data_IF_390215641858
#
_entry.id   IF_390215641858
#
_cell.length_a   1.000
_cell.length_b   1.000
_cell.length_c   1.000
_cell.angle_alpha   90.00
_cell.angle_beta   90.00
_cell.angle_gamma   90.00
#
_symmetry.space_group_name_H-M   'P 1'
#
loop_
_entity.id
_entity.type
_entity.pdbx_description
1 polymer ?
#
# COMPACT_ATOMS: atom_id res chain seq x y z
N UNK A 1 -17.41 30.14 -12.50
CA UNK A 1 -18.51 28.80 -12.28
C UNK A 1 -17.98 27.88 -12.66
N UNK A 2 -17.59 27.15 -11.15
CA UNK A 2 -16.96 26.00 -11.16
C UNK A 2 -17.77 24.74 -11.65
N UNK A 3 -17.76 24.12 -12.78
CA UNK A 3 -18.20 22.81 -13.40
C UNK A 3 -18.47 21.54 -11.90
N UNK A 4 -18.96 22.10 -11.00
CA UNK A 4 -18.69 20.53 -10.24
C UNK A 4 -19.67 19.78 -11.25
N UNK A 5 -18.05 18.38 -11.04
CA UNK A 5 -18.34 17.02 -11.47
C UNK A 5 -19.46 16.66 -11.11
N UNK A 6 -20.48 16.78 -11.61
CA UNK A 6 -21.71 15.88 -11.62
C UNK A 6 -21.52 14.37 -12.18
N UNK A 7 -20.65 13.74 -11.57
CA UNK A 7 -20.74 12.31 -11.78
C UNK A 7 -21.61 11.86 -10.94
N UNK A 8 -22.85 11.10 -12.14
CA UNK A 8 -23.74 10.23 -11.07
C UNK A 8 -23.56 9.99 -9.52
N UNK A 9 -24.51 10.28 -8.96
CA UNK A 9 -24.73 10.09 -7.47
C UNK A 9 -24.94 8.64 -6.97
N UNK A 10 -24.10 7.79 -7.47
CA UNK A 10 -24.37 6.63 -6.60
C UNK A 10 -23.26 5.98 -6.00
N UNK A 11 -23.15 7.25 -5.52
CA UNK A 11 -22.08 7.36 -3.94
C UNK A 11 -21.84 5.82 -2.96
N UNK A 12 -20.92 5.34 -2.81
CA UNK A 12 -20.58 4.54 -1.79
C UNK A 12 -21.68 4.36 -1.02
N UNK A 13 -22.19 2.94 -0.55
CA UNK A 13 -23.46 3.20 0.51
C UNK A 13 -22.73 3.52 1.52
N UNK A 14 -24.43 4.02 2.40
CA UNK A 14 -23.38 4.26 3.68
C UNK A 14 -23.33 2.79 4.42
N UNK A 15 -24.32 2.23 4.46
CA UNK A 15 -23.21 0.67 4.76
C UNK A 15 -22.14 0.72 4.98
N UNK A 16 -21.69 0.38 3.62
CA UNK A 16 -20.17 0.05 3.09
C UNK A 16 -19.34 1.32 4.09
N UNK A 17 -19.55 2.14 3.59
CA UNK A 17 -18.50 3.58 4.21
C UNK A 17 -18.24 3.38 5.76
N UNK A 18 -19.98 3.02 6.64
CA UNK A 18 -19.59 2.93 7.92
C UNK A 18 -18.73 0.86 8.49
N UNK A 19 -19.37 0.27 7.79
CA UNK A 19 -18.40 -0.95 8.11
C UNK A 19 -17.09 -0.77 7.57
N UNK A 20 -16.85 0.00 7.24
CA UNK A 20 -15.05 0.01 6.53
C UNK A 20 -14.22 1.20 7.28
N UNK A 21 -15.00 2.16 7.98
CA UNK A 21 -14.35 3.51 8.49
C UNK A 21 -13.62 3.06 9.61
N UNK A 22 -13.67 2.25 10.55
CA UNK A 22 -12.19 1.66 11.01
C UNK A 22 -10.76 1.24 10.42
N UNK A 23 -10.86 1.01 9.09
CA UNK A 23 -9.81 0.50 8.23
C UNK A 23 -9.75 1.66 7.14
N UNK A 24 -10.09 2.39 7.00
CA UNK A 24 -10.06 3.65 5.50
C UNK A 24 -10.16 4.84 6.38
N UNK A 25 -11.25 5.18 7.14
CA UNK A 25 -11.74 6.29 7.33
C UNK A 25 -12.41 7.29 6.60
N UNK A 26 -11.62 8.20 6.24
CA UNK A 26 -11.97 9.15 4.85
C UNK A 26 -10.94 9.54 3.78
N UNK A 27 -10.19 8.20 3.83
CA UNK A 27 -9.37 8.21 2.95
C UNK A 27 -9.70 8.15 1.79
N UNK A 28 -8.55 8.01 1.06
CA UNK A 28 -8.97 8.30 -1.13
C UNK A 28 -9.78 7.20 -1.29
N UNK A 29 -10.20 6.16 -0.62
CA UNK A 29 -10.44 5.13 -1.30
C UNK A 29 -12.25 5.17 -0.99
N UNK A 30 -11.66 5.67 0.46
CA UNK A 30 -13.44 6.24 0.62
C UNK A 30 -14.23 7.76 0.29
N UNK A 31 -13.14 8.46 0.07
CA UNK A 31 -13.49 9.88 0.19
C UNK A 31 -14.49 10.23 -1.81
N UNK A 32 -15.51 10.91 -1.71
CA UNK A 32 -16.26 11.04 -3.22
C UNK A 32 -16.20 12.46 -3.24
N UNK A 33 -16.91 12.99 -4.64
CA UNK A 33 -16.90 13.97 -4.86
C UNK A 33 -15.69 14.98 -4.80
N UNK A 34 -15.72 16.20 -4.62
CA UNK A 34 -14.93 17.24 -4.15
C UNK A 34 -13.98 16.92 -3.12
N UNK A 35 -14.69 15.87 -1.63
CA UNK A 35 -13.25 15.48 -1.11
C UNK A 35 -12.37 14.80 -1.86
N UNK A 36 -12.89 13.23 -2.37
CA UNK A 36 -11.90 13.07 -3.19
C UNK A 36 -11.30 13.65 -4.10
N UNK A 37 -11.52 14.49 -5.53
CA UNK A 37 -10.75 15.62 -6.10
C UNK A 37 -9.55 16.33 -5.07
N UNK A 38 -9.77 16.63 -4.19
CA UNK A 38 -9.14 17.47 -2.72
C UNK A 38 -7.84 16.70 -2.59
N UNK A 39 -8.54 15.44 -1.95
CA UNK A 39 -7.69 13.99 -1.63
C UNK A 39 -5.86 13.82 -2.82
N UNK A 40 -7.04 13.47 -3.80
CA UNK A 40 -6.60 13.21 -5.11
C UNK A 40 -5.14 14.00 -5.57
N UNK A 41 -5.46 15.27 -5.59
CA UNK A 41 -4.72 16.32 -5.94
C UNK A 41 -3.55 16.40 -4.28
N UNK A 42 -3.62 16.48 -3.86
CA UNK A 42 -2.44 16.48 -2.65
C UNK A 42 -1.63 15.41 -3.07
N UNK A 43 -2.33 13.95 -3.47
CA UNK A 43 -1.45 12.62 -3.07
C UNK A 43 -0.92 12.40 -4.16
N UNK A 44 -1.65 12.73 -5.55
CA UNK A 44 -1.12 12.46 -6.43
C UNK A 44 0.44 12.66 -6.88
N UNK A 45 0.72 14.31 -6.30
CA UNK A 45 2.18 14.61 -6.41
C UNK A 45 3.12 13.34 -6.27
N UNK A 46 3.08 13.03 -5.24
CA UNK A 46 3.75 12.10 -4.50
C UNK A 46 4.52 11.35 -4.92
N UNK A 47 3.80 10.62 -6.30
CA UNK A 47 4.21 9.36 -6.97
C UNK A 47 4.58 10.07 -8.75
N UNK A 48 5.05 10.99 -8.45
CA UNK A 48 6.10 11.57 -9.72
C UNK A 48 7.08 11.10 -9.47
N UNK A 49 7.59 10.54 -10.87
CA UNK A 49 9.00 9.75 -11.51
C UNK A 49 10.41 10.24 -10.86
N UNK A 50 10.08 11.39 -10.24
CA UNK A 50 11.27 11.53 -9.25
C UNK A 50 11.79 10.98 -8.00
N UNK A 51 10.14 10.66 -7.45
CA UNK A 51 9.64 10.11 -5.81
C UNK A 51 9.71 8.68 -6.56
N UNK A 52 8.95 7.70 -7.12
CA UNK A 52 9.05 6.67 -7.66
C UNK A 52 11.11 6.45 -7.85
N UNK A 53 11.21 6.92 -8.32
CA UNK A 53 12.99 6.43 -8.07
C UNK A 53 13.48 5.79 -7.27
N UNK A 54 13.28 7.15 -6.13
CA UNK A 54 13.40 6.95 -4.44
C UNK A 54 12.50 5.46 -4.37
N UNK A 55 11.87 5.20 -4.50
CA UNK A 55 10.82 3.96 -4.05
C UNK A 55 11.57 2.66 -4.60
N UNK A 56 11.88 2.58 -6.20
CA UNK A 56 12.30 1.48 -7.03
C UNK A 56 13.46 1.30 -6.26
N UNK A 57 14.54 1.40 -5.82
CA UNK A 57 15.74 1.21 -5.22
C UNK A 57 15.01 0.54 -4.07
N UNK A 58 14.16 0.82 -3.13
CA UNK A 58 14.01 0.56 -1.37
C UNK A 58 13.29 -1.04 -2.02
N UNK A 59 12.66 -1.29 -3.26
CA UNK A 59 12.09 -2.16 -3.38
C UNK A 59 12.75 -3.30 -4.46
N UNK A 60 13.88 -2.43 -4.81
CA UNK A 60 14.88 -3.78 -5.21
C UNK A 60 15.60 -4.05 -4.08
N UNK A 61 16.18 -3.44 -2.70
CA UNK A 61 17.15 -3.96 -1.89
C UNK A 61 16.19 -4.77 -1.02
N UNK A 62 14.51 -4.37 -0.80
CA UNK A 62 14.03 -5.51 0.40
C UNK A 62 13.75 -6.68 -0.74
N UNK A 63 14.04 -6.92 -2.16
CA UNK A 63 13.92 -8.02 -2.98
C UNK A 63 14.84 -8.92 -2.90
N UNK A 64 16.09 -8.19 -2.75
CA UNK A 64 17.05 -8.49 -2.80
C UNK A 64 17.52 -9.33 -1.23
N UNK A 65 17.03 -8.54 -0.38
CA UNK A 65 16.77 -9.45 0.83
C UNK A 65 16.08 -10.52 0.93
N UNK A 66 14.80 -10.52 0.38
CA UNK A 66 13.78 -11.47 0.41
C UNK A 66 14.58 -12.82 -0.50
N UNK A 67 15.22 -12.60 -1.45
CA UNK A 67 15.93 -13.61 -2.65
C UNK A 67 17.21 -14.32 -1.51
N UNK A 68 17.76 -13.49 -0.44
CA UNK A 68 19.20 -13.82 -0.48
C UNK A 68 18.47 -15.15 0.69
N UNK A 69 17.54 -15.00 1.51
CA UNK A 69 16.94 -15.56 2.36
C UNK A 69 16.53 -16.81 1.90
N UNK A 70 15.55 -16.72 0.80
CA UNK A 70 15.19 -18.04 -0.05
C UNK A 70 16.31 -18.95 -0.67
N UNK A 71 17.62 -18.16 -0.59
CA UNK A 71 18.68 -19.08 -1.64
C UNK A 71 19.54 -20.26 -0.42
N UNK A 72 19.50 -19.38 0.47
CA UNK A 72 19.62 -19.63 2.05
C UNK A 72 19.38 -20.71 2.55
N UNK A 73 17.65 -20.23 2.58
CA UNK A 73 16.39 -21.35 2.66
C UNK A 73 16.96 -22.87 1.94
N UNK A 74 17.29 -22.83 0.68
CA UNK A 74 17.31 -23.56 -0.05
C UNK A 74 18.13 -24.29 -0.09
N UNK A 75 19.39 -23.55 0.00
CA UNK A 75 20.97 -24.67 0.64
C UNK A 75 21.06 -25.15 1.80
N UNK A 76 20.65 -24.63 2.48
CA UNK A 76 19.86 -25.72 3.81
C UNK A 76 19.07 -26.66 4.03
N UNK A 77 18.94 -27.15 2.85
CA UNK A 77 18.04 -28.31 2.10
C UNK A 77 16.51 -28.30 2.71
N UNK A 78 15.73 -26.70 2.45
CA UNK A 78 14.63 -27.21 2.54
C UNK A 78 14.00 -26.33 1.09
N UNK A 79 13.91 -27.07 0.29
CA UNK A 79 13.04 -26.65 -1.56
C UNK A 79 11.82 -26.08 -1.79
N UNK A 80 11.25 -26.38 -0.52
CA UNK A 80 9.64 -26.40 -0.36
C UNK A 80 8.98 -25.07 0.62
N UNK A 81 8.95 -23.96 -0.57
CA UNK A 81 8.98 -22.64 0.15
C UNK A 81 7.24 -22.34 -0.25
N UNK A 82 6.40 -21.42 0.90
CA UNK A 82 5.62 -20.56 0.96
C UNK A 82 5.49 -19.63 -0.29
N UNK A 83 5.45 -19.66 -1.15
CA UNK A 83 5.81 -18.49 -2.14
C UNK A 83 4.53 -17.25 -1.67
N UNK A 84 4.12 -17.51 -1.63
CA UNK A 84 2.44 -16.52 -1.46
C UNK A 84 3.41 -15.40 0.05
N UNK A 85 3.62 -16.74 0.67
CA UNK A 85 3.59 -15.81 2.24
C UNK A 85 4.86 -14.69 2.23
N UNK A 86 5.48 -15.13 1.46
CA UNK A 86 7.08 -14.79 1.49
C UNK A 86 6.99 -13.47 0.39
N UNK A 87 6.19 -13.39 -0.27
CA UNK A 87 5.76 -12.46 -1.39
C UNK A 87 4.99 -11.25 -0.39
N UNK A 88 3.75 -11.82 0.17
CA UNK A 88 2.93 -10.97 1.44
C UNK A 88 4.15 -10.08 2.25
N UNK A 89 4.48 -10.70 2.64
CA UNK A 89 5.94 -10.32 4.00
C UNK A 89 6.88 -9.22 3.46
N UNK A 90 7.05 -9.77 2.11
CA UNK A 90 8.32 -8.49 1.17
C UNK A 90 7.12 -7.46 0.61
N UNK A 91 6.00 -7.75 0.08
CA UNK A 91 5.00 -6.43 -0.35
C UNK A 91 5.44 -5.39 1.42
N UNK A 92 4.55 -5.78 2.29
CA UNK A 92 3.87 -5.02 3.33
C UNK A 92 5.50 -4.39 3.92
N UNK A 93 6.77 -4.75 3.56
CA UNK A 93 8.13 -4.14 4.05
C UNK A 93 8.40 -3.14 3.54
N UNK A 94 8.40 -3.38 1.81
CA UNK A 94 8.60 -2.56 0.75
C UNK A 94 7.66 -0.95 0.96
N UNK A 95 6.03 -1.68 1.20
CA UNK A 95 5.12 -0.68 1.40
C UNK A 95 5.45 0.17 2.73
N UNK A 96 5.60 -0.74 3.79
CA UNK A 96 6.21 0.73 5.29
C UNK A 96 7.11 1.57 5.09
N UNK A 97 8.27 0.71 4.31
CA UNK A 97 9.92 1.42 4.37
C UNK A 97 9.65 2.28 3.22
N UNK A 98 8.79 2.74 2.20
CA UNK A 98 8.34 3.58 0.76
C UNK A 98 7.35 4.42 1.49
N UNK A 99 6.19 4.07 2.40
CA UNK A 99 5.39 4.95 2.79
C UNK A 99 5.15 5.27 4.01
N UNK A 100 6.43 5.16 5.17
CA UNK A 100 6.61 5.70 6.74
C UNK A 100 7.57 5.61 6.73
N UNK A 101 8.75 5.38 5.62
CA UNK A 101 10.05 5.57 6.12
C UNK A 101 10.41 5.03 7.84
N UNK A 102 9.48 3.61 8.26
CA UNK A 102 9.45 3.48 9.80
C UNK A 102 10.40 2.26 10.13
N UNK A 103 11.03 2.94 11.04
CA UNK A 103 12.41 1.33 11.85
C UNK A 103 11.35 0.64 12.10
N UNK A 104 11.75 -0.65 11.39
CA UNK A 104 10.91 -2.09 11.26
C UNK A 104 10.25 -2.31 11.82
N UNK A 105 10.24 -2.21 13.95
CA UNK A 105 9.03 -2.55 14.87
C UNK A 105 7.66 -2.05 14.68
N UNK A 106 7.82 -0.65 14.49
CA UNK A 106 6.56 0.30 14.49
C UNK A 106 5.82 -0.08 12.91
N UNK A 107 6.44 -0.18 12.09
CA UNK A 107 5.85 -1.21 10.46
C UNK A 107 5.30 -2.01 10.32
N UNK A 108 5.74 -2.81 10.97
CA UNK A 108 5.90 -4.44 11.22
C UNK A 108 4.10 -4.40 12.27
N UNK A 109 3.89 -3.84 13.10
CA UNK A 109 2.99 -4.17 14.27
C UNK A 109 1.84 -3.24 13.75
N UNK A 110 2.36 -2.06 12.59
CA UNK A 110 0.74 -1.36 11.84
C UNK A 110 0.56 -2.20 11.22
N UNK A 111 1.53 -3.30 10.26
CA UNK A 111 0.90 -3.86 9.24
C UNK A 111 0.54 -5.30 9.44
N UNK A 112 0.92 -6.16 10.63
CA UNK A 112 0.18 -6.84 11.35
C UNK A 112 -1.07 -6.65 11.58
N UNK A 113 -1.65 -5.37 12.25
CA UNK A 113 -2.74 -4.97 13.24
C UNK A 113 -4.02 -4.59 11.74
N UNK A 114 -3.59 -4.13 10.62
CA UNK A 114 -4.44 -4.03 9.60
C UNK A 114 -4.48 -4.71 8.82
N UNK A 115 -3.55 -5.96 8.42
CA UNK A 115 -3.65 -7.11 8.28
C UNK A 115 -4.98 -8.01 8.61
N UNK A 116 -4.65 -7.99 10.10
CA UNK A 116 -5.83 -8.74 11.00
C UNK A 116 -7.14 -8.01 10.87
N UNK A 117 -7.18 -6.95 10.81
CA UNK A 117 -8.60 -5.67 10.66
C UNK A 117 -9.18 -6.09 9.36
N UNK A 118 -8.14 -6.32 7.79
CA UNK A 118 -8.61 -6.45 6.83
C UNK A 118 -9.48 -7.52 6.59
N UNK A 119 -8.90 -8.79 7.71
CA UNK A 119 -9.12 -10.05 7.67
C UNK A 119 -10.77 -10.25 8.05
N UNK A 120 -10.65 -9.38 9.23
CA UNK A 120 -12.21 -9.39 10.29
C UNK A 120 -13.29 -8.62 8.87
N UNK A 121 -12.62 -7.87 8.23
CA UNK A 121 -13.78 -6.82 7.81
C UNK A 121 -14.07 -7.46 5.80
N UNK A 122 -13.36 -8.38 5.49
CA UNK A 122 -13.44 -8.88 4.07
C UNK A 122 -13.80 -10.10 4.33
N UNK A 123 -14.03 -10.83 5.83
CA UNK A 123 -14.41 -12.39 5.57
C UNK A 123 -15.88 -12.52 5.04
N UNK A 124 -15.87 -13.42 4.29
CA UNK A 124 -17.65 -13.57 3.64
C UNK A 124 -18.80 -13.93 4.66
N UNK A 125 -18.28 -14.10 6.19
CA UNK A 125 -19.57 -14.32 6.90
C UNK A 125 -19.93 -13.27 7.47
N UNK A 126 -19.57 -12.10 7.33
CA UNK A 126 -19.85 -10.53 7.53
C UNK A 126 -21.12 -10.18 6.34
N UNK A 127 -22.06 -10.19 7.14
CA UNK A 127 -23.64 -9.70 6.98
C UNK A 127 -23.69 -7.99 6.69
N UNK A 128 -23.23 -7.65 5.45
CA UNK A 128 -23.18 -6.28 5.45
C UNK A 128 -23.99 -5.51 4.99
N UNK A 129 -24.96 -4.50 5.33
CA UNK A 129 -26.13 -4.30 4.99
C UNK A 129 -27.28 -4.46 5.25
N UNK A 130 -27.48 -6.21 6.49
CA UNK A 130 -28.74 -6.66 6.72
C UNK A 130 -29.12 -5.53 8.19
N UNK A 131 -30.60 -5.44 8.17
CA UNK A 131 -31.05 -4.66 9.45
C UNK A 131 -30.59 -5.08 10.87
N UNK A 132 -30.51 -4.51 11.79
CA UNK A 132 -29.79 -5.42 12.96
C UNK A 132 -29.07 -5.62 13.13
N UNK A 133 -28.14 -6.51 12.39
CA UNK A 133 -26.66 -7.59 12.76
C UNK A 133 -25.75 -6.82 13.03
N UNK A 134 -25.77 -5.48 13.67
CA UNK A 134 -24.49 -4.95 14.32
C UNK A 134 -25.31 -5.27 15.67
N UNK A 135 -26.03 -5.20 16.15
CA UNK A 135 -26.49 -5.78 17.57
C UNK A 135 -26.19 -7.45 18.08
N UNK A 136 -26.43 -8.36 16.52
CA UNK A 136 -26.09 -9.55 16.52
C UNK A 136 -24.62 -10.05 17.00
N UNK A 137 -23.95 -8.94 15.76
CA UNK A 137 -22.52 -9.13 15.92
C UNK A 137 -21.87 -7.96 16.40
N UNK A 138 -22.59 -7.52 17.79
CA UNK A 138 -22.13 -6.31 18.20
C UNK A 138 -20.15 -6.60 19.17
N UNK A 139 -20.17 -7.95 19.68
CA UNK A 139 -18.67 -8.35 20.06
C UNK A 139 -17.52 -7.93 18.63
N UNK A 140 -17.46 -8.72 17.62
CA UNK A 140 -17.15 -8.09 16.31
C UNK A 140 -16.77 -7.08 15.91
N UNK A 141 -17.93 -6.43 15.54
CA UNK A 141 -17.89 -4.66 15.45
C UNK A 141 -17.18 -3.57 16.53
N UNK A 142 -17.37 -3.96 17.90
CA UNK A 142 -16.55 -3.59 18.47
C UNK A 142 -15.12 -3.68 18.41
N UNK A 143 -14.70 -5.48 18.52
CA UNK A 143 -13.20 -5.51 18.16
C UNK A 143 -12.39 -4.45 16.55
N UNK A 144 -13.29 -4.45 16.13
CA UNK A 144 -12.69 -3.78 14.53
C UNK A 144 -13.19 -2.59 14.94
N UNK A 145 -13.34 -1.79 15.59
CA UNK A 145 -13.71 -0.52 16.18
C UNK A 145 -12.15 -0.40 17.11
N UNK A 146 -12.07 -1.05 18.07
CA UNK A 146 -10.95 -0.94 18.84
C UNK A 146 -9.43 -1.15 17.88
N UNK A 147 -9.12 -2.28 17.29
CA UNK A 147 -8.42 -2.45 16.39
C UNK A 147 -8.21 -1.20 15.62
N UNK A 148 -8.79 -0.73 15.22
CA UNK A 148 -8.89 0.62 14.26
C UNK A 148 -8.35 2.11 15.09
N UNK A 149 -8.86 1.83 16.01
CA UNK A 149 -8.63 3.18 17.21
C UNK A 149 -6.53 2.71 17.66
N UNK A 150 -6.42 1.36 17.68
CA UNK A 150 -5.32 1.21 18.04
C UNK A 150 -4.33 1.88 16.81
N UNK A 151 -4.30 1.06 15.64
CA UNK A 151 -4.41 1.87 14.39
C UNK A 151 -4.02 3.26 14.45
N UNK A 152 -5.14 3.78 14.52
CA UNK A 152 -4.99 5.22 14.82
C UNK A 152 -3.77 6.12 15.55
N UNK A 153 -3.92 5.42 17.11
CA UNK A 153 -2.86 5.87 17.78
C UNK A 153 -1.24 5.80 17.19
N UNK A 154 -1.28 4.42 16.77
CA UNK A 154 0.17 4.62 15.98
C UNK A 154 0.55 5.10 15.05
N UNK A 155 -0.18 5.40 14.49
CA UNK A 155 0.08 5.90 12.64
C UNK A 155 0.17 7.60 13.63
N UNK A 156 -0.76 8.12 14.22
CA UNK A 156 -0.90 9.80 15.01
C UNK A 156 0.67 9.75 15.15
N UNK A 157 1.00 9.08 16.25
CA UNK A 157 2.27 8.76 16.88
C UNK A 157 3.37 9.37 16.32
N UNK A 158 3.57 7.99 15.18
CA UNK A 158 4.33 8.02 13.93
C UNK A 158 4.29 9.86 13.42
N UNK A 159 3.40 10.38 13.13
CA UNK A 159 3.26 11.42 12.19
C UNK A 159 3.59 12.70 13.18
N UNK A 160 2.85 12.96 14.38
CA UNK A 160 3.29 13.53 15.31
C UNK A 160 5.19 13.60 15.78
N UNK A 161 5.65 12.31 15.84
CA UNK A 161 7.38 12.35 16.17
C UNK A 161 7.81 13.07 14.79
N UNK A 162 7.12 12.98 13.43
CA UNK A 162 7.76 13.57 12.37
C UNK A 162 7.65 14.71 12.61
N UNK A 163 6.44 15.57 12.65
CA UNK A 163 6.23 16.91 12.35
C UNK A 163 7.42 17.38 13.53
N UNK A 164 7.85 16.86 14.36
CA UNK A 164 8.50 17.60 16.01
C UNK A 164 10.07 17.46 15.23
N UNK A 165 10.07 16.35 14.33
CA UNK A 165 11.75 15.81 14.12
C UNK A 165 12.00 17.11 12.59
N UNK A 166 11.09 17.52 11.72
CA UNK A 166 11.87 18.48 11.10
C UNK A 166 12.34 19.48 10.79
N UNK A 167 13.14 19.99 12.13
CA UNK A 167 13.93 20.65 12.35
C UNK A 167 15.49 20.17 11.90
N UNK A 168 15.80 19.00 11.65
CA UNK A 168 17.22 18.65 11.48
C UNK A 168 17.57 17.68 10.66
N UNK A 169 16.49 16.64 9.92
CA UNK A 169 17.18 15.40 8.98
C UNK A 169 17.32 15.50 7.29
N UNK A 170 18.69 15.86 7.20
CA UNK A 170 18.71 15.67 5.64
C UNK A 170 19.21 14.08 5.15
N UNK A 171 17.79 13.61 4.79
CA UNK A 171 17.56 12.15 4.60
C UNK A 171 16.70 12.07 3.35
N UNK A 172 16.77 10.37 2.87
CA UNK A 172 15.70 10.13 2.00
C UNK A 172 14.66 10.38 2.50
N UNK A 173 13.28 11.15 1.49
CA UNK A 173 12.34 11.45 1.97
C UNK A 173 11.69 10.01 1.42
N UNK A 174 10.79 9.60 2.78
CA UNK A 174 9.37 9.15 2.21
C UNK A 174 8.25 9.38 1.93
N UNK A 175 7.41 8.55 1.95
CA UNK A 175 5.42 8.85 1.02
C UNK A 175 5.01 10.03 2.11
N UNK A 176 5.35 9.29 3.53
CA UNK A 176 4.56 10.73 4.82
C UNK A 176 5.50 11.71 4.77
N UNK A 177 6.82 11.70 4.29
CA UNK A 177 7.53 13.23 4.59
C UNK A 177 6.94 14.56 3.01
N UNK A 178 6.96 13.43 2.09
CA UNK A 178 6.52 14.14 1.04
C UNK A 178 4.73 14.61 1.12
N UNK A 179 4.45 13.78 1.93
CA UNK A 179 2.83 14.08 2.23
C UNK A 179 2.43 15.32 3.27
N UNK A 180 3.48 15.12 3.80
CA UNK A 180 3.64 16.30 5.14
C UNK A 180 3.81 17.79 4.58
N UNK A 181 4.93 17.66 3.73
CA UNK A 181 5.14 18.91 2.46
C UNK A 181 4.59 19.79 1.83
N UNK A 182 3.68 18.46 0.65
CA UNK A 182 2.25 18.70 -0.23
C UNK A 182 1.51 19.32 0.84
N UNK A 183 1.25 18.78 1.64
CA UNK A 183 -0.15 19.26 2.99
C UNK A 183 0.51 20.41 3.71
N UNK A 184 1.57 21.64 2.98
CA UNK A 184 1.39 23.14 3.58
C UNK A 184 1.50 23.76 2.90
N UNK A 185 1.08 23.63 0.92
CA UNK A 185 1.09 24.76 0.12
C UNK A 185 -0.29 24.79 -0.44
N UNK A 186 -1.34 26.08 0.50
CA UNK A 186 -2.43 26.56 0.16
C UNK A 186 -2.87 26.20 -1.25
N UNK A 187 -3.32 25.27 -1.52
CA UNK A 187 -3.69 24.79 -3.48
C UNK A 187 -4.56 25.81 -3.44
N UNK A 188 -4.66 25.46 -5.02
CA UNK A 188 -6.46 26.21 -5.69
C UNK A 188 -7.90 25.75 -4.88
N UNK A 189 -7.80 24.43 -3.90
CA UNK A 189 -9.18 23.92 -3.50
C UNK A 189 -8.71 24.32 -2.14
N UNK A 190 -7.81 25.14 -1.26
CA UNK A 190 -7.71 25.61 -0.32
C UNK A 190 -8.09 25.18 1.09
N UNK A 191 -8.16 24.21 0.95
CA UNK A 191 -7.98 23.25 2.43
C UNK A 191 -6.29 22.21 2.71
N UNK A 192 -5.85 22.01 3.62
CA UNK A 192 -4.81 21.27 4.25
C UNK A 192 -5.54 19.98 4.50
N UNK A 193 -5.09 18.97 4.46
CA UNK A 193 -5.35 17.73 5.01
C UNK A 193 -5.29 17.97 6.23
N UNK A 194 -6.70 17.33 7.37
CA UNK A 194 -6.42 17.23 8.51
C UNK A 194 -5.05 16.41 9.18
N UNK A 195 -4.80 16.26 10.30
CA UNK A 195 -3.90 15.13 10.62
C UNK A 195 -4.83 13.85 11.09
N UNK A 196 -6.03 13.98 11.09
CA UNK A 196 -6.79 12.65 11.02
C UNK A 196 -7.07 12.06 9.44
N UNK A 197 -6.87 12.88 8.60
CA UNK A 197 -7.08 12.56 6.90
C UNK A 197 -5.63 12.45 6.74
N UNK A 198 -4.33 12.78 6.95
CA UNK A 198 -3.47 12.22 6.72
C UNK A 198 -2.87 10.39 7.58
N UNK A 199 -3.89 10.62 8.83
CA UNK A 199 -3.80 8.81 9.24
C UNK A 199 -4.29 8.06 8.23
N UNK A 200 -5.89 8.44 7.77
CA UNK A 200 -6.77 7.87 6.86
C UNK A 200 -6.35 7.56 5.53
N UNK A 201 -5.22 8.52 5.23
CA UNK A 201 -4.20 8.28 3.87
C UNK A 201 -3.64 7.49 4.00
N UNK A 202 -2.46 7.44 5.03
CA UNK A 202 -1.71 6.24 5.48
C UNK A 202 -1.94 4.96 5.71
N UNK A 203 -3.28 4.72 6.33
CA UNK A 203 -4.08 3.49 6.17
C UNK A 203 -4.11 2.68 4.92
N UNK A 204 -4.90 4.08 4.19
CA UNK A 204 -5.25 3.74 2.53
C UNK A 204 -4.17 3.55 1.65
N UNK A 205 -2.42 3.60 1.85
CA UNK A 205 -0.97 3.25 1.12
C UNK A 205 -1.16 1.69 1.71
N UNK A 206 -1.08 2.07 3.09
CA UNK A 206 -0.80 0.78 3.06
C UNK A 206 -2.15 -0.76 2.72
N UNK A 207 -3.16 -0.38 3.31
CA UNK A 207 -3.92 -1.64 2.77
C UNK A 207 -3.84 -1.56 1.27
N UNK A 208 -3.80 -0.80 0.48
CA UNK A 208 -4.15 -0.77 -1.30
C UNK A 208 -2.78 -1.22 -1.94
N UNK A 209 -1.91 -1.31 -1.15
CA UNK A 209 -0.50 -1.20 -1.89
C UNK A 209 0.48 -2.76 -1.72
N UNK A 210 -0.32 -3.20 -0.65
CA UNK A 210 1.04 -4.76 -0.10
C UNK A 210 0.08 -6.25 -0.78
N UNK A 211 -1.55 -5.83 -0.07
CA UNK A 211 -1.79 -7.19 -0.32
C UNK A 211 -2.34 -7.47 -2.15
N UNK A 212 -3.13 -6.15 -2.38
CA UNK A 212 -3.41 -6.54 -4.15
C UNK A 212 -1.55 -6.67 -5.04
N UNK A 213 -0.99 -6.89 -4.77
CA UNK A 213 0.37 -6.60 -5.31
C UNK A 213 0.61 -7.63 -5.01
N UNK A 214 0.94 -8.30 -3.60
CA UNK A 214 1.46 -9.74 -4.04
C UNK A 214 0.59 -10.46 -4.11
N UNK A 215 -0.88 -10.47 -4.19
CA UNK A 215 -1.67 -11.61 -4.86
C UNK A 215 -1.46 -11.36 -6.41
N UNK A 216 -1.27 -10.33 -6.77
CA UNK A 216 -1.07 -10.00 -8.27
C UNK A 216 0.56 -11.07 -8.68
N UNK A 217 1.57 -10.88 -7.89
CA UNK A 217 3.11 -11.29 -8.07
C UNK A 217 3.00 -12.95 -7.73
N UNK A 218 2.19 -13.49 -6.81
CA UNK A 218 1.86 -15.08 -6.10
C UNK A 218 1.40 -15.65 -7.58
N UNK A 219 0.62 -14.99 -8.28
CA UNK A 219 -0.49 -15.94 -9.31
C UNK A 219 0.28 -15.36 -10.91
N UNK A 220 1.25 -14.66 -10.93
CA UNK A 220 2.22 -14.55 -11.92
C UNK A 220 3.56 -15.55 -11.56
N UNK A 221 3.81 -15.60 -10.41
CA UNK A 221 5.15 -16.66 -10.29
C UNK A 221 4.35 -18.14 -10.51
N UNK A 222 2.91 -18.46 -10.04
CA UNK A 222 2.54 -19.55 -10.42
C UNK A 222 2.36 -19.83 -11.85
N UNK A 223 1.78 -18.78 -12.41
CA UNK A 223 1.55 -19.40 -14.19
C UNK A 223 2.96 -19.45 -14.76
N UNK A 224 3.75 -18.22 -14.21
CA UNK A 224 5.17 -19.29 -14.71
C UNK A 224 5.94 -20.25 -14.72
N UNK A 225 5.76 -20.76 -13.24
CA UNK A 225 6.11 -21.82 -12.97
C UNK A 225 5.41 -22.93 -14.10
N UNK A 226 3.90 -23.22 -14.01
CA UNK A 226 3.33 -23.54 -14.97
C UNK A 226 4.01 -23.43 -16.64
N UNK A 227 3.87 -22.36 -17.27
CA UNK A 227 4.34 -21.86 -18.26
C UNK A 227 6.05 -21.79 -18.66
N UNK A 228 6.73 -22.72 -18.88
CA UNK A 228 8.13 -22.37 -18.23
C UNK A 228 8.61 -21.89 -19.94
N UNK A 229 8.19 -21.85 -20.83
CA UNK A 229 8.48 -21.17 -21.93
C UNK A 229 8.14 -19.69 -22.13
N UNK A 230 7.46 -19.38 -21.12
CA UNK A 230 6.82 -17.85 -20.92
C UNK A 230 7.69 -17.46 -19.96
N UNK A 231 8.00 -18.39 -18.67
CA UNK A 231 9.48 -18.25 -17.68
C UNK A 231 10.60 -17.77 -18.82
N UNK A 232 11.23 -18.72 -19.57
CA UNK A 232 12.46 -18.42 -20.45
C UNK A 232 12.47 -17.34 -21.57
N UNK A 233 11.46 -16.79 -21.76
CA UNK A 233 11.01 -15.42 -22.70
C UNK A 233 11.29 -14.32 -22.05
N UNK A 234 10.81 -14.16 -20.55
CA UNK A 234 11.03 -13.43 -19.77
C UNK A 234 12.42 -12.83 -19.42
N UNK A 235 13.17 -14.22 -19.10
CA UNK A 235 14.60 -14.09 -18.60
C UNK A 235 15.23 -13.85 -19.78
N UNK A 236 15.30 -14.36 -21.19
CA UNK A 236 16.11 -13.76 -21.94
C UNK A 236 16.04 -11.71 -21.85
N UNK A 237 14.63 -11.87 -22.01
CA UNK A 237 14.29 -10.05 -21.76
C UNK A 237 14.86 -9.46 -21.23
N UNK A 238 14.92 -9.99 -19.51
CA UNK A 238 15.69 -9.47 -18.35
C UNK A 238 17.29 -9.44 -18.65
N UNK A 239 17.62 -10.50 -19.20
CA UNK A 239 18.83 -10.47 -19.61
C UNK A 239 19.44 -9.39 -20.67
N UNK A 240 18.51 -9.37 -21.89
CA UNK A 240 19.05 -8.66 -22.87
C UNK A 240 19.04 -6.64 -22.55
N UNK A 241 17.59 -6.21 -21.65
CA UNK A 241 17.59 -5.49 -21.05
C UNK A 241 17.91 -4.58 -19.85
N UNK A 242 18.32 -5.60 -19.15
CA UNK A 242 19.15 -5.63 -18.09
C UNK A 242 20.38 -5.36 -17.47
N UNK A 243 21.09 -6.74 -18.24
CA UNK A 243 22.04 -7.28 -18.33
C UNK A 243 22.68 -7.23 -16.54
N UNK A 244 23.98 -6.84 -16.41
CA UNK A 244 25.17 -7.04 -14.95
C UNK A 244 24.42 -5.88 -14.20
N UNK A 245 23.45 -5.01 -14.59
CA UNK A 245 23.44 -3.60 -13.48
C UNK A 245 22.43 -3.81 -13.13
N UNK A 246 22.10 -3.20 -11.82
CA UNK A 246 20.62 -2.70 -11.12
C UNK A 246 19.78 -2.62 -11.77
N UNK A 247 18.77 -3.00 -11.63
CA UNK A 247 17.08 -2.89 -12.09
C UNK A 247 16.84 -1.10 -11.43
N UNK A 248 16.53 -0.56 -12.69
CA UNK A 248 16.65 1.38 -12.44
C UNK A 248 15.30 1.28 -13.10
N UNK A 249 14.15 2.69 -12.81
CA UNK A 249 13.13 3.07 -13.32
C UNK A 249 12.74 3.26 -15.16
N UNK A 250 14.00 3.34 -15.56
CA UNK A 250 14.63 3.52 -16.98
C UNK A 250 14.79 2.52 -17.38
N UNK A 251 15.31 1.35 -16.86
CA UNK A 251 15.26 0.00 -17.42
C UNK A 251 13.82 -0.56 -17.46
N UNK A 252 13.15 -0.49 -16.72
CA UNK A 252 11.38 -0.92 -16.47
C UNK A 252 11.22 -0.41 -17.73
N UNK A 253 11.16 -0.03 -18.06
CA UNK A 253 10.57 0.91 -19.35
C UNK A 253 10.95 -0.28 -20.43
N UNK A 254 11.92 -0.39 -20.88
CA UNK A 254 12.04 -1.82 -21.71
C UNK A 254 11.80 -2.89 -21.25
N UNK A 255 11.31 -3.12 -20.32
CA UNK A 255 11.03 -4.57 -20.24
C UNK A 255 9.31 -5.09 -20.87
N UNK A 256 8.96 -5.35 -21.87
CA UNK A 256 8.14 -4.75 -22.80
C UNK A 256 6.93 -6.34 -22.33
N UNK A 257 7.86 -7.70 -22.45
CA UNK A 257 6.96 -8.88 -22.29
C UNK A 257 6.44 -8.95 -20.73
N UNK A 258 7.34 -8.45 -19.78
CA UNK A 258 7.46 -8.34 -18.50
C UNK A 258 5.94 -7.76 -18.09
N UNK A 259 5.78 -6.31 -18.86
CA UNK A 259 4.58 -5.57 -18.25
C UNK A 259 3.15 -6.56 -19.35
N UNK A 260 3.84 -6.84 -20.21
CA UNK A 260 2.44 -7.39 -20.73
C UNK A 260 1.92 -9.00 -20.11
N UNK A 261 2.81 -9.95 -19.21
CA UNK A 261 2.75 -10.09 -18.25
C UNK A 261 1.82 -9.80 -17.36
N UNK A 262 2.32 -9.04 -16.27
CA UNK A 262 1.69 -8.47 -15.38
C UNK A 262 0.27 -8.08 -15.33
N UNK A 263 0.29 -7.74 -16.84
CA UNK A 263 -1.86 -7.20 -17.09
C UNK A 263 -2.78 -7.97 -17.72
N UNK A 264 -1.96 -9.42 -17.65
CA UNK A 264 -3.00 -10.68 -17.92
C UNK A 264 -3.80 -10.67 -16.52
#
# INVERSE_FOLDING_TARGET
>A
MSTEVIAKRWGKPNVFRNDREPMFGKGLVMAEGSEWVHHRHVIAPLFSPLNLKAMVSIMVDSTKQMIDRWITQIDSGNPEMDVEREIVATAGEIIAKTSCGMKDENARKIGEKLHTLQMKLFKTTRYVGVPYIKCIEMKKTLETKKLGKEIDKLLLYVIETRKESKVKQQGREDLLDLLLQENQVDGKYGKILTTKQLVDECKTFFIGGHETTALAISWTLMLLAMHKDWQNQLRDEIREVVGDKDVDINVLAGLKKVMLVLLI
#
